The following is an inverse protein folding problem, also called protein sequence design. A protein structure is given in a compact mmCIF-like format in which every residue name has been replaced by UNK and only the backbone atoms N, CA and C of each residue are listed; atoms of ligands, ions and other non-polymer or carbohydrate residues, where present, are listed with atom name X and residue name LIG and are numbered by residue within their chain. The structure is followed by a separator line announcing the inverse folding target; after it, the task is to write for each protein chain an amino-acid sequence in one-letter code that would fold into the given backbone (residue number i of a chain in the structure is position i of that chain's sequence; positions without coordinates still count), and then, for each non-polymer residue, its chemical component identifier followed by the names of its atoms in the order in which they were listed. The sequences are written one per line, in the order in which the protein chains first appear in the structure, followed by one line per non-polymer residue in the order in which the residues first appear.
data_IF_607703928111
#
_entry.id   IF_607703928111
#
_cell.length_a   1.000
_cell.length_b   1.000
_cell.length_c   1.000
_cell.angle_alpha   90.00
_cell.angle_beta   90.00
_cell.angle_gamma   90.00
#
_symmetry.space_group_name_H-M   'P 1'
#
loop_
_entity.id
_entity.type
_entity.pdbx_description
1 polymer ?
#
# COMPACT_ATOMS: atom_id res chain seq x y z
N UNK A 1 22.81 26.46 -3.54
CA UNK A 1 22.92 24.86 -3.34
C UNK A 1 21.62 24.61 -2.82
N UNK A 2 21.08 24.07 -3.56
CA UNK A 2 19.70 23.80 -3.46
C UNK A 2 19.79 22.22 -2.47
N UNK A 3 19.88 22.58 -1.03
CA UNK A 3 20.21 20.83 -0.18
C UNK A 3 18.22 20.47 -0.75
N UNK A 4 19.15 19.06 -0.82
CA UNK A 4 17.88 18.19 -1.35
C UNK A 4 17.49 17.68 0.15
N UNK A 5 16.62 18.11 0.99
CA UNK A 5 15.79 17.25 2.03
C UNK A 5 15.79 16.06 1.85
N UNK A 6 16.53 15.10 2.48
CA UNK A 6 16.11 13.19 2.16
C UNK A 6 14.95 12.94 2.96
N UNK A 7 14.15 12.04 2.13
CA UNK A 7 12.83 11.96 2.35
C UNK A 7 13.21 11.30 4.00
N UNK A 8 12.12 11.49 5.10
CA UNK A 8 12.28 11.22 6.55
C UNK A 8 11.44 10.34 6.63
N UNK A 9 11.76 8.77 7.49
CA UNK A 9 10.38 7.59 7.68
C UNK A 9 10.08 8.12 9.40
N UNK A 10 8.71 8.64 9.76
CA UNK A 10 8.36 8.71 10.93
C UNK A 10 7.27 6.84 10.65
N UNK A 11 7.43 6.11 11.60
CA UNK A 11 6.73 4.94 11.56
C UNK A 11 5.79 5.10 13.17
N UNK A 12 6.09 5.68 13.84
CA UNK A 12 5.56 5.87 15.34
C UNK A 12 4.15 5.21 15.34
N UNK A 13 3.65 4.00 15.81
CA UNK A 13 2.36 3.67 16.13
C UNK A 13 1.61 4.78 16.64
N UNK A 14 0.23 4.69 16.05
CA UNK A 14 -0.31 5.66 16.11
C UNK A 14 -0.08 7.18 16.16
N UNK A 15 1.05 7.20 15.46
CA UNK A 15 1.27 8.32 15.70
C UNK A 15 1.09 9.60 14.99
N UNK A 16 0.40 11.25 14.97
CA UNK A 16 -0.17 11.75 14.55
C UNK A 16 0.92 12.95 12.97
N UNK A 17 2.25 12.23 13.31
CA UNK A 17 2.99 12.65 12.15
C UNK A 17 3.75 11.39 11.36
N UNK A 18 3.03 9.69 11.44
CA UNK A 18 3.45 8.83 10.96
C UNK A 18 2.72 8.83 9.61
N UNK A 19 3.95 8.49 8.44
CA UNK A 19 4.07 8.60 7.37
C UNK A 19 4.01 7.13 6.77
N UNK A 20 4.78 6.24 7.51
CA UNK A 20 4.95 4.63 7.08
C UNK A 20 4.41 3.73 8.03
N UNK A 21 4.03 2.57 7.79
CA UNK A 21 4.02 1.48 8.65
C UNK A 21 5.27 0.76 9.24
N UNK A 22 6.11 0.93 8.23
CA UNK A 22 7.72 0.40 8.76
C UNK A 22 8.67 1.09 8.62
N UNK A 23 10.13 1.06 9.29
CA UNK A 23 10.88 1.39 9.21
C UNK A 23 11.89 1.21 8.46
N UNK A 24 12.52 1.69 7.44
CA UNK A 24 13.66 1.28 6.50
C UNK A 24 14.29 -0.07 7.02
N UNK A 25 14.92 0.08 8.43
CA UNK A 25 15.75 -0.94 9.05
C UNK A 25 14.82 -2.13 8.64
N UNK A 26 13.73 -2.34 9.19
CA UNK A 26 12.30 -3.32 9.12
C UNK A 26 12.38 -3.76 7.43
N UNK A 27 12.15 -3.16 6.19
CA UNK A 27 12.30 -3.03 5.06
C UNK A 27 13.57 -3.59 4.76
N UNK A 28 14.96 -3.38 5.02
CA UNK A 28 16.05 -4.16 4.40
C UNK A 28 16.13 -5.47 5.58
N UNK A 29 15.58 -5.86 6.39
CA UNK A 29 15.78 -6.86 6.80
C UNK A 29 14.44 -7.72 6.29
N UNK A 30 13.32 -7.20 5.55
CA UNK A 30 12.49 -8.21 5.13
C UNK A 30 13.63 -8.47 3.66
N UNK A 31 13.89 -7.66 2.73
CA UNK A 31 13.99 -7.97 1.36
C UNK A 31 15.64 -8.69 1.97
N UNK A 32 16.29 -8.98 3.01
CA UNK A 32 17.39 -10.16 3.05
C UNK A 32 16.90 -11.29 2.87
N UNK A 33 15.28 -11.40 2.79
CA UNK A 33 14.55 -12.98 3.27
C UNK A 33 14.30 -13.35 1.66
N UNK A 34 14.22 -12.44 0.90
CA UNK A 34 13.50 -12.88 -0.15
C UNK A 34 14.60 -13.43 -1.49
N UNK A 35 13.62 -14.27 -2.42
CA UNK A 35 14.52 -14.59 -3.03
C UNK A 35 15.67 -14.13 -4.25
N UNK A 36 15.22 -13.01 -4.34
CA UNK A 36 15.73 -11.53 -5.31
C UNK A 36 15.28 -10.33 -4.28
N UNK A 37 16.68 -9.70 -4.23
CA UNK A 37 15.97 -8.13 -3.30
C UNK A 37 16.71 -7.08 -4.61
N UNK A 38 17.95 -7.95 -5.88
CA UNK A 38 18.84 -6.71 -6.38
C UNK A 38 18.27 -5.42 -6.65
N UNK A 39 16.72 -5.60 -7.04
CA UNK A 39 16.05 -4.06 -7.29
C UNK A 39 15.98 -3.19 -6.42
N UNK A 40 15.67 -3.54 -5.24
CA UNK A 40 15.47 -3.03 -3.84
C UNK A 40 17.30 -2.57 -3.44
N UNK A 41 18.48 -3.40 -3.45
CA UNK A 41 19.41 -3.19 -2.96
C UNK A 41 20.23 -2.21 -3.60
N UNK A 42 20.12 -1.75 -5.16
CA UNK A 42 20.26 -0.72 -5.86
C UNK A 42 19.66 0.28 -5.24
N UNK A 43 19.02 0.46 -4.73
CA UNK A 43 18.17 2.07 -4.17
C UNK A 43 19.07 2.81 -3.73
N UNK A 44 18.97 4.01 -3.58
CA UNK A 44 19.68 5.10 -2.37
C UNK A 44 19.04 5.09 -0.97
N UNK A 45 19.21 5.37 -0.17
CA UNK A 45 18.48 5.43 1.15
C UNK A 45 17.46 6.20 0.62
N UNK A 46 17.32 7.54 0.62
CA UNK A 46 16.12 8.35 0.51
C UNK A 46 15.36 7.79 -1.34
N UNK A 47 15.77 6.93 -2.18
CA UNK A 47 14.51 6.60 -2.98
C UNK A 47 13.85 5.63 -2.36
N UNK A 48 14.49 4.03 -1.53
CA UNK A 48 14.16 3.17 -0.45
C UNK A 48 12.57 4.33 0.55
N UNK A 49 13.29 5.46 1.28
CA UNK A 49 12.03 6.30 2.28
C UNK A 49 11.24 6.85 1.16
N UNK A 50 11.40 7.30 0.30
CA UNK A 50 10.53 7.44 -0.88
C UNK A 50 9.16 6.43 -1.29
N UNK A 51 9.96 5.46 -1.68
CA UNK A 51 9.06 4.08 -1.75
C UNK A 51 8.27 3.74 -0.81
N UNK A 52 9.05 3.77 0.56
CA UNK A 52 7.76 2.93 1.13
C UNK A 52 6.55 3.97 1.88
N UNK A 53 7.11 5.64 1.78
CA UNK A 53 5.94 7.04 2.17
C UNK A 53 5.38 6.47 0.55
N UNK A 54 5.61 6.53 -0.17
CA UNK A 54 4.81 6.17 -1.10
C UNK A 54 3.42 4.74 -1.08
N UNK A 55 4.02 4.27 -1.17
CA UNK A 55 3.40 3.04 -0.56
C UNK A 55 2.81 2.82 0.72
N UNK A 56 2.96 3.19 1.46
CA UNK A 56 1.90 3.50 2.51
C UNK A 56 0.31 5.02 2.00
N UNK A 57 0.71 6.11 1.16
CA UNK A 57 -0.44 6.19 0.62
C UNK A 57 -1.50 5.72 -0.31
N UNK A 58 -0.68 4.79 -0.58
CA UNK A 58 -1.81 4.15 -1.92
C UNK A 58 -2.23 3.14 -0.63
N UNK A 59 -1.70 2.31 0.31
CA UNK A 59 -2.46 1.45 1.43
C UNK A 59 -3.36 2.11 2.15
N UNK A 60 -2.67 3.58 2.29
CA UNK A 60 -4.04 4.55 2.74
C UNK A 60 -5.41 4.58 2.39
N UNK A 61 -4.96 4.57 0.82
CA UNK A 61 -6.27 5.15 -0.02
C UNK A 61 -7.64 4.38 0.28
N UNK A 62 -7.57 3.25 0.50
CA UNK A 62 -8.37 2.25 0.76
C UNK A 62 -9.09 2.09 1.82
N UNK A 63 -10.03 1.48 1.83
CA UNK A 63 -11.45 1.54 2.77
C UNK A 63 -11.04 0.20 3.78
N UNK A 64 -11.17 0.01 5.14
CA UNK A 64 -10.84 -0.64 5.85
C UNK A 64 -11.91 -1.34 6.85
N UNK A 65 -12.37 -3.06 7.29
CA UNK A 65 -12.76 -2.77 8.67
C UNK A 65 -12.24 -2.61 9.38
N UNK A 66 -13.34 -2.17 11.07
CA UNK A 66 -13.05 -2.01 11.91
C UNK A 66 -13.00 -0.40 12.15
N UNK A 67 -11.87 0.00 13.27
CA UNK A 67 -12.28 1.70 13.86
C UNK A 67 -11.04 1.92 14.16
N UNK A 68 -10.31 2.71 13.59
CA UNK A 68 -8.59 3.46 14.17
C UNK A 68 -8.65 3.63 15.63
N UNK A 69 -7.36 3.17 16.04
CA UNK A 69 -7.42 3.08 17.46
C UNK A 69 -7.28 4.13 18.22
N UNK A 70 -7.17 5.60 17.22
CA UNK A 70 -6.76 6.78 17.92
C UNK A 70 -7.34 7.28 16.82
N UNK A 71 -7.76 8.60 17.26
CA UNK A 71 -8.41 10.32 16.76
C UNK A 71 -7.27 10.87 16.09
N UNK A 72 -6.48 10.74 16.74
CA UNK A 72 -5.11 11.90 15.88
C UNK A 72 -3.74 11.04 15.48
N UNK A 73 -4.32 9.39 15.28
CA UNK A 73 -3.02 8.81 14.49
C UNK A 73 -3.52 9.21 13.09
N UNK A 74 -2.13 9.46 12.10
CA UNK A 74 -2.17 10.20 10.70
C UNK A 74 -2.91 8.70 9.59
N UNK A 75 -2.43 7.45 10.36
CA UNK A 75 -2.28 6.55 8.99
C UNK A 75 -3.80 5.77 9.76
N UNK A 76 -3.86 4.71 8.52
CA UNK A 76 -5.60 4.20 8.94
C UNK A 76 -5.34 2.84 10.01
N UNK A 77 -3.93 2.20 10.14
CA UNK A 77 -3.54 1.50 10.87
C UNK A 77 -3.02 2.10 11.63
N UNK A 78 -2.83 0.94 13.44
CA UNK A 78 -3.50 0.29 13.96
C UNK A 78 -4.97 0.58 13.71
N UNK A 79 -5.78 -0.92 13.84
CA UNK A 79 -7.44 -0.68 14.23
C UNK A 79 -7.71 -1.42 14.64
N UNK A 80 -9.07 -1.59 15.40
CA UNK A 80 -9.68 -2.29 16.48
C UNK A 80 -11.23 -2.68 15.93
N UNK A 81 -11.78 -3.72 16.59
CA UNK A 81 -13.02 -4.13 16.23
C UNK A 81 -13.31 -4.80 14.94
N UNK A 82 -12.50 -5.32 14.88
CA UNK A 82 -12.36 -6.18 13.59
C UNK A 82 -11.36 -7.34 13.77
N UNK A 83 -12.22 -8.71 13.50
CA UNK A 83 -11.48 -10.12 13.58
C UNK A 83 -10.70 -10.56 12.49
N UNK A 84 -9.61 -11.22 11.56
CA UNK A 84 -8.84 -11.56 10.91
C UNK A 84 -8.54 -12.83 11.21
N UNK A 85 -9.11 -14.00 10.67
CA UNK A 85 -8.73 -15.12 10.94
C UNK A 85 -9.22 -15.81 12.26
N UNK A 86 -10.13 -14.93 12.79
CA UNK A 86 -10.38 -14.99 14.26
C UNK A 86 -9.81 -14.55 15.33
N UNK A 87 -8.69 -14.01 15.12
CA UNK A 87 -7.93 -12.93 16.08
C UNK A 87 -8.45 -11.53 15.57
N UNK A 88 -8.59 -11.00 16.61
CA UNK A 88 -9.15 -9.75 16.80
C UNK A 88 -7.89 -8.82 16.48
N UNK A 89 -7.70 -7.91 15.74
CA UNK A 89 -6.60 -6.69 15.61
C UNK A 89 -6.41 -5.90 16.70
N UNK A 90 -4.65 -5.37 17.04
CA UNK A 90 -4.17 -5.04 18.47
C UNK A 90 -4.57 -3.70 17.55
N UNK A 91 -4.48 -2.65 18.81
CA UNK A 91 -3.88 -1.09 18.35
C UNK A 91 -2.40 -0.86 19.05
N UNK A 92 -2.08 -1.84 19.44
CA UNK A 92 -0.33 -1.71 19.65
C UNK A 92 0.86 -2.39 18.46
N UNK A 93 -0.16 -2.86 17.81
CA UNK A 93 0.59 -3.48 16.23
C UNK A 93 -0.06 -3.31 14.86
N UNK A 94 1.21 -3.46 14.27
CA UNK A 94 0.88 -3.17 12.52
C UNK A 94 0.37 -4.36 12.22
N UNK A 95 -0.61 -5.10 11.39
CA UNK A 95 -1.12 -6.23 11.10
C UNK A 95 0.09 -6.69 10.15
N UNK A 96 1.03 -7.79 10.26
CA UNK A 96 2.18 -8.20 9.51
C UNK A 96 1.66 -8.17 8.58
N UNK A 97 0.68 -8.34 7.34
CA UNK A 97 0.22 -8.74 5.70
C UNK A 97 -0.28 -6.96 5.61
N UNK A 98 -0.38 -5.87 6.42
CA UNK A 98 0.02 -4.62 6.26
C UNK A 98 1.24 -4.02 6.00
N UNK A 99 2.54 -4.92 6.82
CA UNK A 99 3.24 -4.62 6.78
C UNK A 99 4.04 -5.10 4.76
N UNK A 100 3.86 -6.25 5.21
CA UNK A 100 4.32 -7.09 3.91
C UNK A 100 3.85 -6.48 2.55
N UNK A 101 2.42 -6.05 2.34
CA UNK A 101 1.84 -4.84 1.41
C UNK A 101 2.58 -3.70 0.97
N UNK A 102 3.39 -3.06 2.03
CA UNK A 102 4.42 -2.16 2.02
C UNK A 102 5.79 -2.33 1.50
N UNK A 103 6.19 -3.32 2.02
CA UNK A 103 7.34 -3.57 1.60
C UNK A 103 7.35 -4.30 0.32
N UNK A 104 6.16 -4.70 -0.31
CA UNK A 104 6.37 -5.56 -2.14
C UNK A 104 6.00 -4.23 -2.65
N UNK A 105 5.27 -3.35 -2.09
CA UNK A 105 4.43 -2.14 -3.33
C UNK A 105 5.46 -1.07 -2.93
N UNK A 106 6.28 -0.94 -2.20
CA UNK A 106 7.84 -0.13 -2.12
C UNK A 106 8.57 -0.24 -2.98
N UNK A 107 9.00 -2.14 -2.98
CA UNK A 107 9.74 -2.49 -4.09
C UNK A 107 9.47 -2.36 -5.72
N UNK A 108 8.06 -2.69 -5.88
CA UNK A 108 7.48 -2.29 -7.17
C UNK A 108 7.32 -0.97 -7.57
N UNK A 109 7.15 0.46 -6.69
CA UNK A 109 6.78 1.59 -6.82
C UNK A 109 8.60 2.26 -7.08
N UNK A 110 9.57 1.50 -6.28
CA UNK A 110 11.06 2.14 -6.18
C UNK A 110 11.55 1.61 -8.03
N UNK A 111 11.09 0.90 -8.65
CA UNK A 111 11.40 0.84 -9.92
C UNK A 111 10.92 0.99 -11.22
N UNK A 112 9.94 1.77 -10.75
CA UNK A 112 8.59 2.86 -11.29
C UNK A 112 8.74 4.01 -11.20
N UNK A 113 9.47 4.81 -11.07
CA UNK A 113 10.05 6.28 -10.90
C UNK A 113 8.60 6.98 -10.73
N UNK A 114 7.60 6.91 -11.82
CA UNK A 114 7.00 7.58 -12.85
C UNK A 114 5.23 7.28 -12.11
N UNK A 115 5.22 5.90 -11.64
CA UNK A 115 3.99 5.63 -10.48
C UNK A 115 4.00 6.63 -8.81
N UNK A 116 5.65 6.52 -8.75
CA UNK A 116 5.55 7.52 -7.72
C UNK A 116 5.34 8.80 -7.58
N UNK A 117 5.40 9.55 -8.71
CA UNK A 117 5.62 11.01 -8.61
C UNK A 117 3.87 11.13 -9.21
N UNK A 118 2.97 10.41 -9.74
CA UNK A 118 1.78 10.61 -10.16
C UNK A 118 1.44 11.24 -11.41
N UNK A 119 2.52 11.07 -12.55
CA UNK A 119 3.08 12.07 -13.66
C UNK A 119 2.63 10.93 -14.51
N UNK A 120 1.78 10.29 -14.61
CA UNK A 120 1.01 9.25 -15.63
C UNK A 120 -0.16 10.10 -15.71
N UNK A 121 -0.27 11.65 -15.96
CA UNK A 121 -0.94 12.90 -16.49
C UNK A 121 -0.63 13.36 -17.72
N UNK A 122 -0.70 12.42 -18.21
CA UNK A 122 -2.25 13.21 -19.44
C UNK A 122 -3.37 13.24 -18.96
N UNK A 123 -3.75 14.14 -19.08
CA UNK A 123 -5.30 14.43 -19.13
C UNK A 123 -6.06 13.77 -20.56
N UNK A 124 -6.72 12.97 -20.31
CA UNK A 124 -7.47 12.09 -21.42
C UNK A 124 -7.27 11.06 -21.37
N UNK A 125 -8.36 10.22 -21.28
CA UNK A 125 -8.26 8.61 -21.75
C UNK A 125 -7.03 8.12 -22.08
N UNK A 126 -6.47 7.43 -20.59
CA UNK A 126 -5.63 6.54 -20.76
C UNK A 126 -5.92 4.83 -21.11
N UNK A 127 -6.02 4.70 -22.16
CA UNK A 127 -6.57 3.66 -23.08
C UNK A 127 -4.99 2.57 -23.09
N UNK A 128 -3.79 2.97 -22.32
CA UNK A 128 -2.82 2.49 -22.42
C UNK A 128 -1.64 3.09 -21.22
N UNK A 129 -1.24 2.14 -20.51
CA UNK A 129 -0.26 2.51 -19.53
C UNK A 129 1.04 1.68 -19.22
N UNK A 130 1.65 2.07 -20.00
CA UNK A 130 3.60 1.31 -20.07
C UNK A 130 3.86 1.84 -18.87
N UNK A 131 4.30 0.36 -18.06
CA UNK A 131 4.92 0.18 -17.08
C UNK A 131 6.45 -0.40 -16.97
N UNK A 132 7.32 -0.02 -17.79
CA UNK A 132 8.88 -0.47 -18.04
C UNK A 132 8.46 -1.45 -19.12
N UNK A 133 8.41 -2.46 -19.43
CA UNK A 133 8.57 -3.64 -20.18
C UNK A 133 7.00 -4.51 -20.17
N UNK A 134 6.26 -4.10 -19.07
CA UNK A 134 4.65 -4.17 -18.64
C UNK A 134 3.83 -3.48 -19.71
N UNK A 135 3.70 -3.41 -20.50
CA UNK A 135 2.20 -2.77 -21.25
C UNK A 135 0.68 -3.21 -20.71
N UNK A 136 0.38 -3.01 -19.97
CA UNK A 136 -0.70 -2.62 -20.17
C UNK A 136 -2.22 -2.11 -20.26
N UNK A 137 -2.72 -3.13 -21.35
CA UNK A 137 -3.81 -2.30 -21.79
C UNK A 137 -5.11 -2.75 -20.85
N UNK A 138 -5.75 -1.31 -21.45
CA UNK A 138 -7.26 -0.92 -20.46
C UNK A 138 -8.11 -1.41 -21.54
N UNK A 139 -8.97 -2.47 -21.04
CA UNK A 139 -10.40 -2.71 -21.92
C UNK A 139 -11.28 -1.51 -21.28
N UNK A 140 -11.45 -0.75 -22.34
CA UNK A 140 -12.42 0.54 -22.11
C UNK A 140 -13.96 -0.06 -22.58
N UNK A 141 -14.51 -1.19 -22.44
CA UNK A 141 -15.77 -1.75 -22.37
C UNK A 141 -16.87 -1.72 -21.71
N UNK A 142 -16.34 -1.46 -20.64
CA UNK A 142 -17.45 -1.26 -19.54
C UNK A 142 -17.70 0.66 -19.35
N UNK A 143 -18.69 0.75 -19.59
CA UNK A 143 -19.14 2.20 -19.63
C UNK A 143 -19.88 2.20 -18.30
N UNK A 144 -18.62 2.77 -16.97
CA UNK A 144 -18.77 2.92 -15.49
C UNK A 144 -18.14 3.65 -15.15
N UNK A 145 -18.69 5.11 -14.76
CA UNK A 145 -18.19 6.07 -14.13
C UNK A 145 -16.99 5.44 -13.34
N UNK A 146 -15.40 5.01 -13.42
CA UNK A 146 -14.90 4.38 -12.49
C UNK A 146 -13.42 5.04 -13.11
N UNK A 147 -13.11 5.87 -12.49
CA UNK A 147 -11.62 6.80 -12.28
C UNK A 147 -10.68 5.13 -12.04
N UNK A 148 -9.82 4.89 -12.81
CA UNK A 148 -9.10 4.33 -13.10
C UNK A 148 -7.83 4.59 -12.29
N UNK A 149 -8.13 4.02 -11.43
CA UNK A 149 -6.95 4.63 -10.32
C UNK A 149 -6.59 3.73 -9.18
N UNK A 150 -7.04 2.56 -9.40
CA UNK A 150 -6.74 1.46 -8.39
C UNK A 150 -5.13 0.78 -8.50
N UNK A 151 -4.35 1.19 -7.42
CA UNK A 151 -3.00 0.25 -7.52
C UNK A 151 -3.21 -1.29 -7.35
N UNK A 152 -4.30 -1.68 -7.07
CA UNK A 152 -4.65 -3.13 -7.34
C UNK A 152 -4.93 -3.92 -8.81
N UNK A 153 -5.12 -2.84 -9.55
CA UNK A 153 -5.86 -3.21 -10.98
C UNK A 153 -3.99 -3.45 -11.53
N UNK A 154 -2.56 -2.54 -11.21
CA UNK A 154 -1.67 -2.30 -11.70
C UNK A 154 -0.68 -3.84 -10.78
N UNK A 155 -1.16 -4.10 -9.47
CA UNK A 155 -0.52 -5.09 -8.73
C UNK A 155 -1.85 -5.82 -7.90
N UNK A 156 -2.05 -6.85 -8.51
CA UNK A 156 -3.38 -7.61 -8.12
C UNK A 156 -2.84 -8.69 -6.99
N UNK A 157 -1.59 -8.56 -6.54
CA UNK A 157 -1.18 -9.59 -5.66
C UNK A 157 -1.20 -8.90 -4.46
N UNK A 158 -1.75 -7.63 -4.70
CA UNK A 158 -1.71 -6.86 -2.95
C UNK A 158 -3.01 -7.23 -2.79
N UNK A 159 -4.19 -7.75 -3.13
CA UNK A 159 -5.35 -8.49 -2.94
C UNK A 159 -5.06 -9.20 -1.79
N UNK A 160 -3.73 -10.33 -2.03
CA UNK A 160 -3.51 -11.47 -1.02
C UNK A 160 -3.05 -11.17 0.31
N UNK A 161 -2.81 -9.85 0.53
CA UNK A 161 -2.19 -9.24 1.73
C UNK A 161 -3.44 -7.90 2.05
N UNK A 162 -3.60 -7.14 1.51
CA UNK A 162 -5.04 -5.92 2.01
C UNK A 162 -6.47 -6.52 1.99
N UNK A 163 -6.60 -7.73 1.08
CA UNK A 163 -7.65 -8.18 1.36
C UNK A 163 -8.66 -8.63 2.16
N UNK A 164 -8.20 -9.35 3.51
CA UNK A 164 -8.93 -9.45 4.43
C UNK A 164 -9.35 -8.40 5.54
N UNK A 165 -8.27 -7.50 5.32
CA UNK A 165 -9.15 -6.38 6.33
C UNK A 165 -10.21 -5.10 5.59
N UNK A 166 -9.97 -5.55 3.71
CA UNK A 166 -10.72 -4.17 2.80
C UNK A 166 -12.22 -4.50 3.27
N UNK A 167 -12.55 -3.09 3.29
CA UNK A 167 -13.85 -3.41 3.21
C UNK A 167 -14.71 -3.28 1.71
N UNK A 168 -15.30 -4.12 1.08
CA UNK A 168 -15.71 -4.67 -0.22
C UNK A 168 -14.44 -5.34 -1.09
N UNK A 169 -13.65 -5.63 -0.27
CA UNK A 169 -12.50 -6.51 -1.31
C UNK A 169 -13.48 -7.74 -1.94
N UNK A 170 -12.44 -8.26 -3.20
CA UNK A 170 -13.39 -9.45 -3.61
C UNK A 170 -12.73 -10.27 -2.93
N UNK A 171 -13.79 -11.03 -2.05
CA UNK A 171 -13.22 -12.14 -1.23
C UNK A 171 -14.07 -12.73 0.12
N UNK A 172 -14.76 -11.20 0.89
CA UNK A 172 -15.48 -11.11 1.80
C UNK A 172 -16.88 -11.60 1.73
N UNK A 173 -16.99 -12.99 1.50
CA UNK A 173 -18.32 -13.86 2.02
C UNK A 173 -18.73 -13.50 3.42
N UNK A 174 -19.70 -12.14 3.33
CA UNK A 174 -20.24 -11.97 4.60
C UNK A 174 -21.17 -12.86 4.86
N UNK A 175 -20.82 -14.10 5.44
CA UNK A 175 -21.77 -14.91 6.00
C UNK A 175 -22.99 -14.14 6.79
N UNK A 176 -24.16 -13.67 6.77
CA UNK A 176 -25.16 -13.17 7.80
C UNK A 176 -25.74 -14.15 8.17
N UNK A 177 -25.72 -14.48 9.24
CA UNK A 177 -25.46 -15.16 10.35
C UNK A 177 -27.23 -14.55 10.87
N UNK A 178 -28.56 -15.21 10.36
CA UNK A 178 -29.70 -14.80 10.77
C UNK A 178 -29.83 -15.45 11.92
N UNK A 179 -29.56 -15.18 13.17
CA UNK A 179 -30.06 -15.61 14.30
C UNK A 179 -32.02 -15.93 14.14
N UNK A 180 -32.59 -16.82 13.80
CA UNK A 180 -34.08 -16.95 14.18
C UNK A 180 -34.52 -16.95 15.44
#
# INVERSE_FOLDING_TARGET
TLSIVAATINATVKGENANSYVTLTEANSYFETVPDSTTWDNKTVDQKNRALIAATRWIDSFVYYGDRCDDGQALKFPRNNYQVDGVELSCDLIPQNIKYAQFELARALANDTDAITGTTGKEGNISEAKLGDLEVKFNTASQGTGSVNNIMDVYPWLQSYLGAYMLGGAGSYQVRVVRG
#
